data_IF_217670220857
#
_entry.id   IF_217670220857
#
_cell.length_a   1.000
_cell.length_b   1.000
_cell.length_c   1.000
_cell.angle_alpha   90.00
_cell.angle_beta   90.00
_cell.angle_gamma   90.00
#
_symmetry.space_group_name_H-M   'P 1'
#
loop_
_entity.id
_entity.type
_entity.pdbx_description
1 polymer ?
#
# COMPACT_ATOMS: atom_id res chain seq x y z
N UNK A 1 -18.76 -42.29 -7.89
CA UNK A 1 -17.59 -41.26 -7.33
C UNK A 1 -18.06 -39.93 -8.07
N UNK A 2 -18.04 -38.67 -7.61
CA UNK A 2 -17.70 -37.72 -8.46
C UNK A 2 -16.52 -37.09 -8.65
N UNK A 3 -16.08 -36.66 -9.60
CA UNK A 3 -14.70 -36.76 -9.80
C UNK A 3 -13.95 -35.98 -8.78
N UNK A 4 -13.22 -35.21 -8.92
CA UNK A 4 -12.34 -34.11 -8.04
C UNK A 4 -12.89 -33.18 -8.61
N UNK A 5 -13.76 -31.87 -7.95
CA UNK A 5 -13.21 -30.05 -8.23
C UNK A 5 -13.71 -30.28 -9.66
N UNK A 6 -14.74 -30.18 -10.15
CA UNK A 6 -16.04 -29.28 -11.25
C UNK A 6 -15.32 -27.50 -11.13
N UNK A 7 -14.05 -27.74 -11.63
CA UNK A 7 -13.39 -25.91 -11.66
C UNK A 7 -14.38 -25.24 -12.99
N UNK A 8 -15.04 -25.86 -13.14
CA UNK A 8 -15.90 -25.12 -14.44
C UNK A 8 -17.33 -23.89 -13.61
N UNK A 9 -17.32 -23.90 -13.20
CA UNK A 9 -17.97 -23.11 -12.11
C UNK A 9 -17.08 -21.52 -11.35
N UNK A 10 -16.08 -21.38 -11.62
CA UNK A 10 -15.10 -20.50 -11.67
C UNK A 10 -15.37 -19.63 -12.83
N UNK A 11 -16.86 -18.92 -12.43
CA UNK A 11 -16.95 -17.73 -13.45
C UNK A 11 -16.59 -16.42 -12.84
N UNK A 12 -14.65 -16.19 -13.02
CA UNK A 12 -14.13 -14.66 -12.62
C UNK A 12 -14.78 -14.09 -13.45
N UNK A 13 -15.82 -13.91 -12.32
CA UNK A 13 -16.39 -12.27 -12.27
C UNK A 13 -15.90 -11.38 -12.45
N UNK A 14 -15.24 -10.02 -13.06
CA UNK A 14 -14.80 -9.00 -12.99
C UNK A 14 -15.20 -8.30 -11.22
N UNK A 15 -15.67 -8.81 -10.47
CA UNK A 15 -16.01 -8.21 -9.25
C UNK A 15 -14.90 -7.27 -9.15
N UNK A 16 -15.46 -5.61 -9.15
CA UNK A 16 -14.80 -4.45 -8.38
C UNK A 16 -15.17 -4.53 -7.09
N UNK A 17 -13.78 -4.68 -6.21
CA UNK A 17 -14.37 -4.33 -5.27
C UNK A 17 -14.20 -2.80 -5.04
N UNK A 18 -15.54 -2.15 -4.26
CA UNK A 18 -15.70 -0.74 -4.82
C UNK A 18 -15.09 0.00 -3.11
N UNK A 19 -14.31 -0.76 -2.27
CA UNK A 19 -14.28 0.01 -0.71
C UNK A 19 -13.11 -1.28 -0.55
N UNK A 20 -11.93 -0.74 -0.23
CA UNK A 20 -11.18 -0.96 -0.17
C UNK A 20 -10.47 0.09 1.12
N UNK A 21 -10.70 -0.24 2.05
CA UNK A 21 -9.97 0.38 3.71
C UNK A 21 -9.02 0.90 3.65
N UNK A 22 -8.37 2.07 3.25
CA UNK A 22 -6.88 2.46 2.99
C UNK A 22 -6.69 3.31 4.77
N UNK A 23 -6.04 3.55 5.39
CA UNK A 23 -5.52 5.04 6.27
C UNK A 23 -4.87 6.29 5.27
N UNK A 24 -5.70 6.92 5.70
CA UNK A 24 -5.34 8.14 4.98
C UNK A 24 -3.95 9.24 5.14
N UNK A 25 -3.48 9.23 4.85
CA UNK A 25 -1.99 10.56 5.70
C UNK A 25 -1.58 11.45 4.43
N UNK A 26 -1.23 12.89 5.05
CA UNK A 26 -0.50 14.29 4.56
C UNK A 26 0.49 13.19 3.66
N UNK A 27 0.91 13.27 1.96
CA UNK A 27 1.93 13.19 2.23
C UNK A 27 3.36 13.64 2.32
N UNK A 28 3.21 14.94 2.76
CA UNK A 28 4.21 15.45 3.62
C UNK A 28 4.73 15.00 4.90
N UNK A 29 3.74 14.38 5.49
CA UNK A 29 4.09 12.97 6.67
C UNK A 29 5.03 11.85 6.32
N UNK A 30 4.64 11.85 4.91
CA UNK A 30 5.66 10.47 4.60
C UNK A 30 7.04 10.56 4.10
N UNK A 31 7.34 11.98 3.90
CA UNK A 31 8.62 12.49 4.17
C UNK A 31 9.39 12.78 5.21
N UNK A 32 8.87 12.50 6.48
CA UNK A 32 9.42 12.76 7.54
C UNK A 32 9.75 11.38 8.33
N UNK A 33 11.09 11.59 8.60
CA UNK A 33 11.52 10.13 9.21
C UNK A 33 11.15 9.75 10.37
N UNK A 34 10.83 10.91 11.57
CA UNK A 34 10.06 10.82 13.03
C UNK A 34 8.92 10.80 12.88
N UNK A 35 8.03 11.11 11.63
CA UNK A 35 6.64 11.07 11.92
C UNK A 35 6.17 9.55 12.42
N UNK A 36 5.18 9.50 13.18
CA UNK A 36 4.69 7.70 13.18
C UNK A 36 4.08 6.87 12.36
N UNK A 37 4.02 7.39 11.18
CA UNK A 37 3.93 6.30 9.64
C UNK A 37 4.82 5.86 9.38
N UNK A 38 6.34 6.31 9.58
CA UNK A 38 7.36 5.82 8.97
C UNK A 38 7.99 4.98 10.79
N UNK A 39 7.45 4.91 12.10
CA UNK A 39 7.99 4.38 12.72
C UNK A 39 7.66 3.05 12.98
N UNK A 40 8.26 1.67 12.33
CA UNK A 40 7.68 0.72 12.96
C UNK A 40 6.59 -0.15 14.17
N UNK A 41 7.44 0.75 14.96
CA UNK A 41 7.10 0.17 16.10
C UNK A 41 5.69 0.52 16.53
N UNK A 42 5.10 1.79 15.58
CA UNK A 42 4.07 2.56 15.85
C UNK A 42 2.94 2.73 14.84
N UNK A 43 3.39 2.32 13.83
CA UNK A 43 2.84 2.49 12.48
C UNK A 43 2.56 0.83 11.66
N UNK A 44 3.50 -0.19 12.02
CA UNK A 44 3.26 -1.20 11.65
C UNK A 44 3.46 -1.76 10.13
N UNK A 45 4.92 -0.37 9.83
CA UNK A 45 5.34 -0.06 8.64
C UNK A 45 6.24 -1.19 8.08
N UNK A 46 5.88 -2.11 7.60
CA UNK A 46 6.51 -3.09 6.54
C UNK A 46 6.74 -3.05 5.50
N UNK A 47 7.42 -3.79 4.31
CA UNK A 47 8.07 -3.59 2.82
C UNK A 47 6.46 -4.35 2.68
N UNK A 48 5.71 -3.70 1.04
CA UNK A 48 4.60 -3.56 0.52
C UNK A 48 3.30 -3.32 1.09
N UNK A 49 3.59 -2.56 2.42
CA UNK A 49 2.64 -1.46 3.92
C UNK A 49 1.88 -0.80 2.54
N UNK A 50 0.65 -0.42 2.43
CA UNK A 50 0.04 0.37 1.41
C UNK A 50 -0.80 1.60 2.53
N UNK A 51 -0.42 2.76 1.85
CA UNK A 51 -1.48 4.17 2.78
C UNK A 51 -2.13 5.12 1.49
N UNK A 52 -2.74 5.60 1.84
CA UNK A 52 -3.41 6.56 0.31
C UNK A 52 -3.05 8.35 1.40
N UNK A 53 -2.51 8.22 0.10
CA UNK A 53 -2.05 10.30 0.25
C UNK A 53 -3.27 11.08 0.08
N UNK A 54 -2.91 12.37 0.88
CA UNK A 54 -4.01 13.59 0.82
C UNK A 54 -4.35 13.59 -0.13
N UNK A 55 -3.55 13.78 -1.29
CA UNK A 55 -3.56 13.41 -2.91
C UNK A 55 -5.05 12.43 -3.79
N UNK A 56 -4.97 11.29 -3.26
CA UNK A 56 -5.77 10.20 -3.26
C UNK A 56 -5.03 9.19 -3.85
N UNK A 57 -3.59 9.44 -4.03
CA UNK A 57 -2.12 8.34 -4.25
C UNK A 57 -2.58 7.36 -3.64
N UNK A 58 -1.85 6.35 -3.69
CA UNK A 58 -1.54 5.15 -2.94
C UNK A 58 -0.14 4.85 -3.36
N UNK A 59 0.63 5.08 -1.44
CA UNK A 59 1.93 4.69 -1.36
C UNK A 59 2.45 3.67 -0.82
N UNK A 60 3.45 2.60 -1.49
CA UNK A 60 4.19 1.44 -0.98
C UNK A 60 5.18 1.27 -0.78
N UNK A 61 5.47 1.20 1.00
CA UNK A 61 6.88 1.31 1.06
C UNK A 61 7.38 -0.12 0.79
N UNK A 62 8.80 0.16 0.24
CA UNK A 62 10.03 -0.59 0.06
C UNK A 62 10.43 -1.16 1.06
N UNK A 63 10.17 -0.91 2.39
CA UNK A 63 10.53 -1.48 3.53
C UNK A 63 10.07 -1.05 5.30
N UNK A 64 10.53 -1.31 6.43
CA UNK A 64 10.03 -1.50 7.04
C UNK A 64 10.99 -0.19 8.31
N UNK A 65 12.19 0.32 8.05
CA UNK A 65 12.88 1.18 8.13
C UNK A 65 12.53 2.75 7.97
N UNK A 66 12.85 3.46 9.03
CA UNK A 66 12.11 5.26 8.88
C UNK A 66 12.67 5.79 7.67
N UNK A 67 13.83 5.17 6.60
CA UNK A 67 14.14 6.12 5.91
C UNK A 67 13.58 5.01 4.48
N UNK A 68 13.15 4.11 5.07
CA UNK A 68 12.87 3.37 3.54
C UNK A 68 11.65 4.12 2.91
N UNK A 69 11.95 4.14 1.76
CA UNK A 69 10.97 4.78 0.55
C UNK A 69 9.77 4.63 0.44
N UNK A 70 8.94 5.69 0.30
CA UNK A 70 7.50 5.56 -0.40
C UNK A 70 7.45 5.49 -1.64
N UNK A 71 7.16 4.15 -2.41
CA UNK A 71 7.03 4.02 -3.62
C UNK A 71 5.58 5.02 -4.76
N UNK A 72 5.70 5.58 -5.40
CA UNK A 72 4.01 5.75 -5.60
C UNK A 72 3.15 4.57 -6.61
N UNK A 73 2.64 4.02 -6.48
CA UNK A 73 1.59 2.75 -7.14
C UNK A 73 0.88 3.63 -8.02
N UNK A 74 2.18 2.65 -9.54
CA UNK A 74 1.78 3.10 -10.49
C UNK A 74 2.48 4.20 -11.20
N UNK A 75 3.45 5.08 -10.43
CA UNK A 75 4.45 6.04 -10.99
C UNK A 75 5.59 5.53 -11.73
N UNK A 76 6.27 6.19 -11.84
CA UNK A 76 7.74 6.53 -13.25
C UNK A 76 8.69 6.84 -12.12
N UNK A 77 8.73 6.82 -10.47
CA UNK A 77 9.33 7.00 -10.01
C UNK A 77 9.69 8.82 -9.33
N UNK A 78 9.11 9.56 -10.07
CA UNK A 78 9.04 10.86 -9.71
C UNK A 78 8.45 11.50 -8.83
N UNK A 79 7.02 10.78 -8.22
CA UNK A 79 6.22 10.71 -7.12
C UNK A 79 6.99 9.76 -5.44
N UNK A 80 7.76 9.38 -5.84
CA UNK A 80 8.03 8.78 -4.77
C UNK A 80 8.72 9.71 -3.46
N UNK A 81 8.70 9.37 -2.43
CA UNK A 81 8.71 9.70 -1.23
C UNK A 81 9.97 8.98 -0.27
N UNK A 82 10.93 9.35 -0.44
CA UNK A 82 12.10 9.20 0.70
C UNK A 82 11.95 9.77 1.84
N UNK A 83 11.88 9.20 3.09
CA UNK A 83 12.12 9.87 4.62
C UNK A 83 13.38 10.77 4.56
N UNK A 84 13.47 11.94 4.93
CA UNK A 84 14.38 12.22 5.65
C UNK A 84 14.10 12.32 7.10
#
# INVERSE_FOLDING_TARGET
MPVTGDLTQNNSYQTKATAFPYTKVAVADLGNASHPVNQTYLSGKQDGAGVVGDDYSLYIATGSASTDTWVLAGGDGTGDVTPA
#
